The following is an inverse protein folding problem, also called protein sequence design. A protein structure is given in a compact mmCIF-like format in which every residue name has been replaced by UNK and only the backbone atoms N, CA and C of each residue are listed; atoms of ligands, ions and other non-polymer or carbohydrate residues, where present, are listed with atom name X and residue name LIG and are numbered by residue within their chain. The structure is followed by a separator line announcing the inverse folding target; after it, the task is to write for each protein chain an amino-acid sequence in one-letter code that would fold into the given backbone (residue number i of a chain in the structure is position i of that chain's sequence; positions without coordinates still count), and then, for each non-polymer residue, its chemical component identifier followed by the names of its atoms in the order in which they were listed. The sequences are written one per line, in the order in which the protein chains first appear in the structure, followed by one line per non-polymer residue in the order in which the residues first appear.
data_IF_011128376801
#
_entry.id   IF_011128376801
#
_cell.length_a   1.000
_cell.length_b   1.000
_cell.length_c   1.000
_cell.angle_alpha   90.00
_cell.angle_beta   90.00
_cell.angle_gamma   90.00
#
_symmetry.space_group_name_H-M   'P 1'
#
loop_
_entity.id
_entity.type
_entity.pdbx_description
1 polymer ?
#
# COMPACT_ATOMS: atom_id res chain seq x y z
N UNK A 1 -52.15 -19.31 -18.50
CA UNK A 1 -51.37 -19.04 -19.74
C UNK A 1 -51.25 -17.84 -20.06
N UNK A 2 -50.29 -16.77 -19.37
CA UNK A 2 -50.31 -15.38 -19.93
C UNK A 2 -49.47 -15.45 -20.99
N UNK A 3 -49.57 -14.98 -21.58
CA UNK A 3 -48.12 -14.40 -22.74
C UNK A 3 -47.59 -12.75 -22.33
N UNK A 4 -46.09 -13.27 -22.15
CA UNK A 4 -45.35 -11.55 -21.95
C UNK A 4 -45.17 -11.56 -23.41
N UNK A 5 -45.64 -10.64 -23.59
CA UNK A 5 -44.65 -9.55 -24.87
C UNK A 5 -43.68 -8.50 -24.92
N UNK A 6 -43.22 -9.41 -25.20
CA UNK A 6 -41.43 -8.47 -25.21
C UNK A 6 -41.56 -7.33 -26.25
N UNK A 7 -41.55 -5.83 -25.86
CA UNK A 7 -41.14 -4.78 -26.80
C UNK A 7 -39.90 -4.38 -26.94
N UNK A 8 -39.32 -4.45 -28.35
CA UNK A 8 -38.12 -4.21 -28.53
C UNK A 8 -38.06 -2.62 -28.96
N UNK A 9 -37.48 -1.91 -27.85
CA UNK A 9 -37.06 -0.18 -28.20
C UNK A 9 -35.68 -0.19 -29.48
N UNK A 10 -36.05 0.36 -30.43
CA UNK A 10 -34.70 0.65 -31.07
C UNK A 10 -34.16 2.07 -30.90
N UNK A 11 -33.28 2.60 -29.97
CA UNK A 11 -32.54 3.70 -30.05
C UNK A 11 -31.45 4.07 -30.98
N UNK A 12 -32.05 4.52 -32.02
CA UNK A 12 -31.31 5.37 -33.08
C UNK A 12 -29.94 6.54 -32.55
N UNK A 13 -29.15 6.32 -32.46
CA UNK A 13 -27.96 7.51 -32.25
C UNK A 13 -27.98 8.09 -33.28
N UNK A 14 -28.19 9.51 -33.76
CA UNK A 14 -28.09 10.43 -34.87
C UNK A 14 -26.62 11.19 -34.20
N UNK A 15 -25.38 10.80 -34.88
CA UNK A 15 -24.10 11.91 -34.80
C UNK A 15 -24.20 13.22 -35.54
N UNK A 16 -24.22 14.00 -34.77
CA UNK A 16 -24.34 15.26 -35.38
C UNK A 16 -22.97 16.48 -35.40
N UNK A 17 -22.80 15.75 -36.46
CA UNK A 17 -21.27 16.93 -36.23
C UNK A 17 -21.01 18.47 -36.22
N UNK A 18 -20.77 18.68 -35.12
CA UNK A 18 -20.64 20.33 -35.17
C UNK A 18 -19.33 20.60 -35.94
N UNK A 19 -18.94 21.22 -37.02
CA UNK A 19 -17.86 22.28 -37.55
C UNK A 19 -18.10 23.76 -36.56
N UNK A 20 -17.17 23.66 -35.92
CA UNK A 20 -16.73 25.33 -35.02
C UNK A 20 -15.61 26.10 -35.58
N UNK A 21 -16.16 26.76 -36.65
CA UNK A 21 -15.08 27.96 -37.06
C UNK A 21 -14.49 28.72 -36.15
N UNK A 22 -12.42 28.97 -36.33
CA UNK A 22 -11.91 29.57 -35.13
C UNK A 22 -12.05 31.27 -35.64
N UNK A 23 -12.68 31.71 -34.61
CA UNK A 23 -12.70 32.84 -34.99
C UNK A 23 -11.32 33.50 -34.32
N UNK A 24 -10.49 34.22 -34.84
CA UNK A 24 -9.55 35.24 -34.08
C UNK A 24 -9.56 35.88 -33.97
N UNK A 25 -8.97 36.15 -32.07
CA UNK A 25 -9.15 37.01 -31.35
C UNK A 25 -7.55 37.44 -30.81
N UNK A 26 -7.18 38.24 -30.93
CA UNK A 26 -5.78 39.56 -30.88
C UNK A 26 -5.57 39.18 -29.66
N UNK A 27 -5.11 38.79 -29.03
CA UNK A 27 -4.74 39.17 -27.67
C UNK A 27 -2.94 39.09 -27.24
N UNK A 28 -2.19 40.35 -27.43
CA UNK A 28 -0.81 40.78 -27.84
C UNK A 28 -0.23 40.21 -25.96
N UNK A 29 0.04 39.27 -25.54
CA UNK A 29 0.63 38.64 -24.28
C UNK A 29 2.24 39.14 -24.69
N UNK A 30 2.80 39.62 -23.56
CA UNK A 30 4.01 40.41 -23.32
C UNK A 30 4.74 38.51 -23.18
N UNK A 31 5.97 38.18 -23.45
CA UNK A 31 6.78 36.98 -22.52
C UNK A 31 7.43 37.40 -21.71
N UNK A 32 6.50 36.45 -20.78
CA UNK A 32 7.22 36.36 -19.49
C UNK A 32 7.67 35.36 -19.78
N UNK A 33 9.55 35.32 -19.36
CA UNK A 33 10.73 34.53 -19.53
C UNK A 33 10.43 33.25 -18.41
N UNK A 34 9.63 32.59 -18.55
CA UNK A 34 9.26 31.09 -17.85
C UNK A 34 10.48 30.17 -18.11
N UNK A 35 11.87 29.97 -17.49
CA UNK A 35 12.72 29.46 -18.34
C UNK A 35 12.16 27.90 -17.25
N UNK A 36 11.17 27.21 -18.03
CA UNK A 36 11.40 25.96 -17.79
C UNK A 36 12.14 25.11 -18.12
N UNK A 37 13.12 24.45 -16.70
CA UNK A 37 13.97 23.70 -16.82
C UNK A 37 13.59 22.13 -17.57
N UNK A 38 14.61 21.97 -18.25
CA UNK A 38 14.17 21.11 -19.68
C UNK A 38 14.50 19.65 -18.61
N UNK A 39 13.73 19.13 -18.45
CA UNK A 39 13.95 17.50 -17.51
C UNK A 39 14.29 16.39 -18.93
N UNK A 40 15.80 16.62 -19.02
CA UNK A 40 16.52 15.60 -19.69
C UNK A 40 15.66 14.45 -19.90
N UNK A 41 14.37 14.13 -20.78
CA UNK A 41 14.07 12.48 -20.56
C UNK A 41 15.17 12.00 -21.46
N UNK A 42 15.69 10.97 -20.14
CA UNK A 42 16.40 9.85 -20.24
C UNK A 42 16.13 8.34 -21.33
N UNK A 43 16.58 8.43 -22.77
CA UNK A 43 16.35 7.89 -23.62
C UNK A 43 16.26 6.32 -23.19
N UNK A 44 15.19 5.86 -23.38
CA UNK A 44 14.92 4.34 -22.79
C UNK A 44 16.41 3.56 -23.62
N UNK A 45 17.20 2.75 -23.37
CA UNK A 45 17.83 1.75 -23.84
C UNK A 45 16.94 0.92 -25.02
N UNK A 46 17.21 0.59 -25.88
CA UNK A 46 16.56 0.14 -26.45
C UNK A 46 16.70 -2.03 -26.20
N UNK A 47 14.99 -2.33 -26.19
CA UNK A 47 14.99 -3.73 -25.23
C UNK A 47 15.51 -4.68 -25.97
N UNK A 48 16.46 -5.31 -26.06
CA UNK A 48 16.89 -6.84 -26.31
C UNK A 48 16.17 -8.05 -26.01
N UNK A 49 15.46 -8.51 -26.88
CA UNK A 49 14.37 -9.80 -26.14
C UNK A 49 15.98 -10.80 -25.94
N UNK A 50 15.99 -11.30 -24.49
CA UNK A 50 16.89 -12.55 -24.37
C UNK A 50 16.18 -13.87 -25.23
N UNK A 51 16.62 -14.48 -25.61
CA UNK A 51 16.66 -16.07 -26.27
C UNK A 51 15.99 -16.69 -25.29
N UNK A 52 14.88 -17.83 -25.78
CA UNK A 52 14.27 -19.20 -24.79
C UNK A 52 14.63 -19.39 -23.59
N UNK A 53 15.86 -19.57 -23.33
CA UNK A 53 16.05 -20.26 -22.32
C UNK A 53 16.88 -19.64 -21.45
N UNK A 54 17.43 -18.35 -22.11
CA UNK A 54 17.42 -17.39 -20.83
C UNK A 54 16.46 -16.38 -20.25
N UNK A 55 14.67 -16.61 -20.64
CA UNK A 55 13.69 -15.99 -20.75
C UNK A 55 13.55 -17.22 -19.22
N UNK A 56 13.64 -18.65 -19.90
CA UNK A 56 12.67 -19.94 -18.59
C UNK A 56 13.40 -19.47 -17.73
N UNK A 57 14.76 -19.36 -17.70
CA UNK A 57 15.95 -19.35 -16.48
C UNK A 57 15.29 -18.12 -15.82
N UNK A 58 15.17 -17.07 -16.35
CA UNK A 58 15.06 -15.72 -15.52
C UNK A 58 13.62 -15.69 -14.73
N UNK A 59 12.67 -16.41 -15.44
CA UNK A 59 11.55 -16.33 -14.96
C UNK A 59 11.22 -17.32 -13.78
N UNK A 60 11.95 -18.40 -14.22
CA UNK A 60 12.54 -19.39 -12.64
C UNK A 60 13.01 -18.97 -11.45
N UNK A 61 13.55 -18.23 -11.87
CA UNK A 61 14.06 -17.13 -10.39
C UNK A 61 13.14 -16.29 -10.14
N UNK A 62 13.08 -15.66 -11.00
CA UNK A 62 11.61 -14.87 -10.25
C UNK A 62 10.90 -15.15 -9.81
N UNK A 63 10.15 -16.77 -10.74
CA UNK A 63 9.65 -17.04 -9.21
C UNK A 63 9.05 -17.94 -8.12
N UNK A 64 10.42 -18.40 -8.01
CA UNK A 64 10.45 -19.13 -6.88
C UNK A 64 10.75 -18.38 -5.55
N UNK A 65 10.15 -18.74 -4.67
CA UNK A 65 10.07 -18.48 -3.07
C UNK A 65 11.60 -18.47 -2.08
N UNK A 66 12.32 -17.28 -2.43
CA UNK A 66 13.86 -17.16 -1.71
C UNK A 66 13.84 -17.24 -0.20
N UNK A 67 14.75 -16.75 0.53
CA UNK A 67 15.18 -16.59 1.85
C UNK A 67 14.12 -15.61 2.90
N UNK A 68 13.88 -14.42 2.13
CA UNK A 68 13.01 -13.76 2.63
C UNK A 68 11.39 -14.52 2.72
N UNK A 69 11.08 -15.03 1.87
CA UNK A 69 9.71 -15.63 1.52
C UNK A 69 9.72 -16.78 2.74
N UNK A 70 10.94 -17.25 3.21
CA UNK A 70 11.03 -18.01 4.20
C UNK A 70 11.35 -17.61 5.77
N UNK A 71 11.49 -16.24 5.63
CA UNK A 71 11.87 -15.57 6.77
C UNK A 71 10.37 -15.07 6.85
N UNK A 72 9.35 -14.78 5.78
CA UNK A 72 7.73 -14.32 5.77
C UNK A 72 7.66 -15.16 6.80
N UNK A 73 7.39 -16.83 6.49
CA UNK A 73 6.99 -18.08 6.59
C UNK A 73 6.99 -17.98 8.24
N UNK A 74 8.44 -17.67 9.00
CA UNK A 74 8.49 -18.06 10.30
C UNK A 74 7.67 -17.36 10.93
N UNK A 75 6.80 -16.26 10.58
CA UNK A 75 6.24 -15.22 11.15
C UNK A 75 4.13 -15.74 11.08
N UNK A 76 3.70 -16.41 10.09
CA UNK A 76 2.97 -17.37 10.12
C UNK A 76 2.68 -18.18 11.72
N UNK A 77 1.50 -17.74 11.69
CA UNK A 77 0.62 -18.14 12.96
C UNK A 77 -0.38 -17.35 13.91
N UNK A 78 -0.92 -17.42 14.88
CA UNK A 78 -1.88 -16.50 15.80
C UNK A 78 -0.73 -15.41 16.71
N UNK A 79 -1.05 -14.31 16.39
CA UNK A 79 -0.67 -13.18 17.94
C UNK A 79 -1.52 -12.32 18.37
N UNK A 80 -1.02 -12.20 19.71
CA UNK A 80 -2.25 -10.89 20.26
C UNK A 80 -1.22 -10.00 20.80
N UNK A 81 -1.84 -8.68 19.96
CA UNK A 81 -1.14 -7.44 20.21
C UNK A 81 -1.96 -6.87 21.20
N UNK A 82 -0.93 -6.09 21.49
CA UNK A 82 -1.01 -4.69 23.09
C UNK A 82 -1.05 -3.55 22.02
N UNK A 83 -1.95 -2.75 21.63
CA UNK A 83 -1.82 -1.47 21.03
C UNK A 83 -2.15 -0.42 22.01
N UNK A 84 -0.62 0.60 21.30
CA UNK A 84 -0.88 2.15 21.88
C UNK A 84 -1.25 2.43 21.19
N UNK A 85 -2.06 3.58 20.53
CA UNK A 85 -2.40 4.84 20.02
C UNK A 85 -2.03 5.75 20.18
N UNK A 86 -1.79 6.97 19.94
CA UNK A 86 -1.47 8.62 19.78
C UNK A 86 -1.71 8.79 18.71
N UNK A 87 -3.20 10.13 19.59
CA UNK A 87 -3.63 11.09 18.75
C UNK A 87 -2.80 12.16 18.04
N UNK A 88 -1.91 12.58 19.04
CA UNK A 88 -1.05 13.74 18.54
C UNK A 88 0.35 13.47 19.64
N UNK A 89 1.45 14.09 19.43
CA UNK A 89 2.75 14.22 20.10
C UNK A 89 2.52 14.47 21.49
N UNK A 90 3.22 13.70 22.10
CA UNK A 90 3.34 13.51 23.39
C UNK A 90 2.02 13.66 24.52
N UNK A 91 0.94 13.22 23.85
CA UNK A 91 -0.18 12.49 24.93
C UNK A 91 -0.58 11.12 25.38
N UNK A 92 -1.44 11.03 26.32
CA UNK A 92 -1.13 9.26 26.68
C UNK A 92 -1.63 8.91 25.64
N UNK A 93 -1.19 7.52 25.62
CA UNK A 93 -2.01 6.58 24.65
C UNK A 93 -2.95 5.90 24.83
N UNK A 94 -4.37 5.67 23.95
CA UNK A 94 -5.25 5.12 23.61
C UNK A 94 -4.26 3.74 23.84
N UNK A 95 -5.38 2.86 24.57
CA UNK A 95 -4.66 1.21 24.52
C UNK A 95 -5.81 0.26 24.10
N UNK A 96 -5.95 -0.79 23.52
CA UNK A 96 -6.14 -1.64 23.42
C UNK A 96 -5.67 -3.05 22.81
N UNK A 97 -6.16 -3.84 22.70
CA UNK A 97 -5.97 -5.50 22.22
C UNK A 97 -6.17 -5.73 20.91
N UNK A 98 -4.95 -6.27 19.96
CA UNK A 98 -6.18 -6.96 18.79
C UNK A 98 -5.24 -8.36 18.75
N UNK A 99 -5.95 -9.29 17.67
CA UNK A 99 -5.29 -10.66 17.27
C UNK A 99 -5.19 -10.26 15.50
N UNK A 100 -3.90 -11.10 15.62
CA UNK A 100 -3.43 -11.18 13.98
C UNK A 100 -3.45 -12.41 14.00
N UNK A 101 -3.53 -13.03 12.55
CA UNK A 101 -3.82 -14.55 12.04
C UNK A 101 -2.94 -14.02 10.81
N UNK A 102 -1.50 -14.90 10.33
CA UNK A 102 -0.92 -14.89 9.50
C UNK A 102 -0.82 -16.29 9.12
N UNK A 103 -0.90 -16.27 7.33
CA UNK A 103 -0.61 -17.56 6.64
C UNK A 103 0.47 -17.10 5.40
N UNK A 104 0.94 -18.07 4.96
CA UNK A 104 1.49 -18.09 3.76
C UNK A 104 0.39 -18.46 3.00
N UNK A 105 0.33 -17.87 1.54
CA UNK A 105 -0.93 -17.80 0.36
C UNK A 105 0.27 -17.92 -0.81
N UNK A 106 -0.65 -18.53 -1.65
CA UNK A 106 -0.10 -18.60 -3.10
C UNK A 106 1.65 -19.54 -3.12
N UNK A 107 1.20 -21.03 -2.46
CA UNK A 107 2.86 -21.83 -2.22
C UNK A 107 4.04 -20.82 -1.95
N UNK A 108 3.96 -20.26 -0.71
CA UNK A 108 4.92 -19.10 -0.04
C UNK A 108 5.27 -18.15 -0.65
N UNK A 109 4.30 -17.24 -1.63
CA UNK A 109 5.22 -16.60 -2.28
C UNK A 109 4.78 -14.89 -1.36
N UNK A 110 3.01 -15.25 -0.71
CA UNK A 110 2.86 -14.03 -0.09
C UNK A 110 2.50 -14.33 1.46
N UNK A 111 2.45 -13.65 2.01
CA UNK A 111 2.12 -13.67 3.61
C UNK A 111 0.71 -12.64 3.28
N UNK A 112 -0.58 -13.78 4.04
CA UNK A 112 -1.49 -13.12 4.34
C UNK A 112 -1.97 -12.93 5.99
N UNK A 113 -2.16 -11.21 6.28
CA UNK A 113 -2.55 -11.58 7.95
C UNK A 113 -4.07 -11.08 8.16
N UNK A 114 -4.81 -11.21 8.82
CA UNK A 114 -5.80 -11.10 9.17
C UNK A 114 -6.14 -10.57 10.55
N UNK A 115 -6.16 -9.16 10.62
CA UNK A 115 -6.55 -8.54 12.12
C UNK A 115 -7.68 -8.63 12.39
N UNK A 116 -8.09 -8.98 13.95
CA UNK A 116 -9.53 -8.17 14.64
C UNK A 116 -9.11 -8.01 15.85
N UNK A 117 -9.82 -6.95 16.36
CA UNK A 117 -9.93 -5.98 17.71
C UNK A 117 -11.16 -5.12 17.92
N UNK A 118 -10.63 -4.20 18.83
CA UNK A 118 -12.15 -2.94 19.04
C UNK A 118 -10.93 -1.55 18.93
N UNK A 119 -11.55 -0.64 17.84
CA UNK A 119 -11.54 0.66 17.85
C UNK A 119 -12.22 1.45 18.30
N UNK A 120 -11.96 1.94 19.47
CA UNK A 120 -12.99 3.41 19.67
C UNK A 120 -14.22 2.76 20.53
N UNK A 121 -14.16 1.45 20.95
CA UNK A 121 -15.37 0.54 21.31
C UNK A 121 -16.06 0.25 19.96
N UNK A 122 -15.62 -0.20 18.47
CA UNK A 122 -16.28 -0.69 18.00
C UNK A 122 -15.05 -2.27 17.23
N UNK A 123 -16.15 -3.33 17.03
CA UNK A 123 -15.32 -3.77 16.11
C UNK A 123 -14.12 -3.58 14.67
N UNK A 124 -13.14 -4.05 15.24
CA UNK A 124 -12.05 -3.63 13.91
C UNK A 124 -11.75 -5.29 13.21
N UNK A 125 -11.92 -4.83 11.78
CA UNK A 125 -11.38 -5.80 11.39
C UNK A 125 -10.16 -5.30 10.36
N UNK A 126 -9.15 -5.48 9.61
CA UNK A 126 -7.86 -5.59 8.92
C UNK A 126 -7.47 -6.51 8.38
N UNK A 127 -6.77 -6.57 7.24
CA UNK A 127 -6.29 -7.74 6.50
C UNK A 127 -4.78 -6.66 5.78
N UNK A 128 -4.13 -7.55 5.80
CA UNK A 128 -2.77 -6.70 5.84
C UNK A 128 -2.05 -8.37 4.12
N UNK A 129 -1.40 -7.68 3.07
CA UNK A 129 -1.13 -8.30 1.88
C UNK A 129 0.79 -8.14 2.15
N UNK A 130 1.48 -9.05 2.76
CA UNK A 130 2.80 -8.66 2.68
C UNK A 130 4.12 -9.76 1.78
N UNK A 131 4.67 -8.97 0.79
CA UNK A 131 5.18 -9.71 -0.56
C UNK A 131 6.59 -9.18 -0.14
N UNK A 132 7.40 -10.32 -1.21
CA UNK A 132 8.92 -9.89 -1.72
C UNK A 132 9.14 -9.86 -2.79
N UNK A 133 9.10 -8.89 -3.59
CA UNK A 133 9.75 -9.06 -5.18
C UNK A 133 10.81 -9.38 -5.60
N UNK A 134 11.25 -10.42 -5.49
CA UNK A 134 12.34 -10.89 -6.15
C UNK A 134 12.79 -10.08 -7.50
N UNK A 135 12.62 -9.01 -8.35
CA UNK A 135 13.09 -8.36 -9.32
C UNK A 135 13.15 -7.14 -8.81
N UNK A 136 12.30 -6.88 -7.97
CA UNK A 136 12.33 -5.30 -7.20
C UNK A 136 13.22 -5.59 -5.85
N UNK A 137 13.98 -6.41 -5.83
CA UNK A 137 14.54 -6.75 -3.93
C UNK A 137 13.80 -6.09 -3.16
N UNK A 138 12.21 -5.66 -2.67
CA UNK A 138 11.83 -5.00 -1.82
C UNK A 138 10.53 -5.58 -1.56
N UNK A 139 10.38 -5.29 -0.34
CA UNK A 139 9.10 -5.97 0.57
C UNK A 139 7.96 -4.65 0.06
N UNK A 140 6.69 -5.26 -0.21
CA UNK A 140 5.84 -4.24 -0.55
C UNK A 140 4.58 -5.24 0.57
N UNK A 141 4.11 -3.95 0.98
CA UNK A 141 2.57 -4.27 1.75
C UNK A 141 1.71 -3.37 1.61
N UNK A 142 0.17 -4.16 1.39
CA UNK A 142 -0.92 -3.49 1.63
C UNK A 142 -1.77 -3.86 2.63
N UNK A 143 -2.93 -2.65 2.89
CA UNK A 143 -3.34 -2.98 4.05
C UNK A 143 -4.91 -2.19 3.91
N UNK A 144 -6.07 -2.85 4.03
CA UNK A 144 -7.53 -2.10 4.05
C UNK A 144 -8.26 -2.86 5.28
N UNK A 145 -8.72 -1.75 6.07
CA UNK A 145 -9.77 -2.19 6.86
C UNK A 145 -11.55 -1.55 7.05
N UNK A 146 -11.84 -1.96 8.08
CA UNK A 146 -13.30 -1.81 7.92
C UNK A 146 -13.98 -0.21 8.23
N UNK A 147 -12.05 0.52 8.82
CA UNK A 147 -12.51 1.88 9.40
C UNK A 147 -12.31 2.78 8.52
N UNK A 148 -12.35 2.52 6.88
CA UNK A 148 -11.40 2.93 5.64
C UNK A 148 -12.03 2.42 4.48
N UNK A 149 -12.62 3.16 2.97
CA UNK A 149 -12.48 2.99 1.71
C UNK A 149 -11.23 2.40 1.05
N UNK A 150 -10.14 3.53 1.42
CA UNK A 150 -8.78 3.12 0.84
C UNK A 150 -7.83 2.33 0.73
N UNK A 151 -7.38 1.83 0.12
CA UNK A 151 -6.27 1.00 0.14
C UNK A 151 -4.41 1.98 0.73
N UNK A 152 -4.14 1.01 2.22
CA UNK A 152 -2.97 1.70 2.04
C UNK A 152 -1.78 0.79 1.25
N UNK A 153 -0.61 1.26 0.89
CA UNK A 153 0.12 0.37 -0.29
C UNK A 153 1.52 0.96 0.51
N UNK A 154 2.71 0.05 1.24
CA UNK A 154 4.04 0.59 2.01
C UNK A 154 5.29 0.00 1.06
N UNK A 155 6.08 0.39 0.64
CA UNK A 155 7.34 -0.36 0.31
C UNK A 155 8.62 -0.25 0.92
N UNK A 156 9.36 -1.12 1.12
CA UNK A 156 10.65 -0.70 1.97
C UNK A 156 11.47 -2.15 1.72
N UNK A 157 12.42 -2.12 2.81
CA UNK A 157 13.63 -3.55 3.11
C UNK A 157 13.93 -3.88 4.49
N UNK A 158 14.37 -4.75 4.13
CA UNK A 158 14.96 -5.67 5.41
C UNK A 158 16.25 -4.89 6.17
N UNK A 159 16.44 -4.73 7.38
CA UNK A 159 17.83 -4.63 7.73
C UNK A 159 18.21 -5.93 8.45
N UNK A 160 19.25 -6.96 8.10
CA UNK A 160 19.18 -7.83 9.26
C UNK A 160 19.77 -7.45 10.48
N UNK A 161 20.61 -6.76 10.73
CA UNK A 161 21.24 -6.02 11.43
C UNK A 161 20.51 -5.28 12.98
N UNK A 162 19.87 -5.08 11.99
CA UNK A 162 18.13 -4.42 13.55
C UNK A 162 17.28 -5.58 13.60
N UNK A 163 17.20 -6.46 12.71
CA UNK A 163 16.38 -7.37 12.60
C UNK A 163 14.98 -6.77 12.58
N UNK A 164 14.92 -5.55 11.60
CA UNK A 164 13.79 -4.61 11.00
C UNK A 164 13.43 -4.77 9.91
N UNK A 165 11.83 -4.33 9.66
CA UNK A 165 11.57 -4.36 8.02
C UNK A 165 11.02 -2.83 8.48
N UNK A 166 11.48 -1.91 7.25
CA UNK A 166 11.43 -0.25 7.35
C UNK A 166 10.17 -0.04 6.00
N UNK A 167 9.10 0.27 6.26
CA UNK A 167 7.95 0.38 4.76
C UNK A 167 7.71 1.39 4.75
N UNK A 168 7.67 2.33 3.79
CA UNK A 168 6.92 4.18 3.27
C UNK A 168 6.28 3.89 2.16
N UNK A 169 5.33 5.14 2.48
CA UNK A 169 4.54 5.31 1.83
C UNK A 169 3.48 6.87 2.36
N UNK A 170 2.01 6.21 1.37
CA UNK A 170 1.24 7.55 1.61
C UNK A 170 0.14 7.05 1.71
N UNK A 171 -0.86 8.02 2.61
CA UNK A 171 -2.37 7.58 2.70
C UNK A 171 -3.06 8.53 2.51
N UNK A 172 -3.88 8.71 2.26
CA UNK A 172 -5.49 10.00 2.49
C UNK A 172 -5.56 10.06 3.76
N UNK A 173 -4.99 11.47 4.26
CA UNK A 173 -5.83 11.63 5.55
C UNK A 173 -6.83 12.36 5.61
N UNK A 174 -7.98 11.49 6.05
CA UNK A 174 -9.63 11.66 6.14
C UNK A 174 -9.65 13.12 6.86
N UNK A 175 -8.49 12.94 8.15
CA UNK A 175 -9.04 13.45 9.36
C UNK A 175 -9.20 15.20 8.65
N UNK A 176 -8.12 15.56 7.92
CA UNK A 176 -8.03 16.63 7.68
C UNK A 176 -8.59 17.26 6.33
N UNK A 177 -10.21 16.60 6.39
CA UNK A 177 -11.02 17.43 5.67
C UNK A 177 -11.14 17.51 4.09
N UNK A 178 -9.05 17.75 3.83
CA UNK A 178 -9.11 18.48 2.81
C UNK A 178 -8.30 17.11 1.62
N UNK A 179 -8.56 15.73 1.95
CA UNK A 179 -8.27 14.67 1.31
C UNK A 179 -6.27 14.60 1.28
N UNK A 180 -5.54 15.30 2.09
CA UNK A 180 -4.60 15.40 2.07
C UNK A 180 -3.35 14.22 2.04
N UNK A 181 -2.64 14.03 1.12
CA UNK A 181 -1.42 12.91 1.15
C UNK A 181 -0.53 12.78 2.28
N UNK A 182 -0.76 11.72 3.04
CA UNK A 182 0.07 12.18 4.13
C UNK A 182 1.72 10.84 4.60
N UNK A 183 2.28 11.20 4.51
CA UNK A 183 3.49 10.26 4.14
C UNK A 183 3.45 9.35 5.87
N UNK A 184 3.42 7.82 5.36
CA UNK A 184 3.73 7.32 6.51
C UNK A 184 4.74 6.07 6.64
N UNK A 185 5.41 5.96 7.33
CA UNK A 185 6.52 4.78 7.81
C UNK A 185 5.60 4.09 8.98
N UNK A 186 6.17 2.60 8.34
CA UNK A 186 5.79 1.18 9.54
C UNK A 186 7.42 0.72 9.79
N UNK A 187 7.90 0.52 10.77
CA UNK A 187 8.44 -0.20 11.15
C UNK A 187 7.97 -1.58 11.63
N UNK A 188 8.74 -2.63 11.00
CA UNK A 188 8.08 -4.36 11.83
C UNK A 188 9.89 -4.71 12.17
N UNK A 189 9.62 -5.03 13.78
CA UNK A 189 10.54 -5.34 14.88
C UNK A 189 10.85 -7.14 14.68
N UNK A 190 11.98 -7.55 14.48
CA UNK A 190 11.48 -9.44 15.13
C UNK A 190 12.42 -9.33 16.38
N UNK A 191 12.09 -9.39 17.58
CA UNK A 191 12.38 -9.58 18.93
C UNK A 191 13.05 -10.86 18.95
N UNK A 192 12.07 -11.77 18.88
CA UNK A 192 12.10 -13.46 19.25
C UNK A 192 11.35 -14.04 18.27
N UNK A 193 11.05 -15.33 18.34
CA UNK A 193 10.66 -16.45 18.12
C UNK A 193 8.65 -15.72 18.19
N UNK A 194 8.45 -15.48 19.19
CA UNK A 194 7.30 -15.60 20.44
C UNK A 194 7.16 -13.69 20.33
N UNK A 195 7.64 -12.45 19.39
CA UNK A 195 8.23 -11.30 20.13
C UNK A 195 8.06 -10.75 18.58
N UNK A 196 7.43 -9.76 18.50
CA UNK A 196 7.75 -8.69 17.14
C UNK A 196 6.95 -7.77 18.03
N UNK A 197 7.47 -6.41 17.62
CA UNK A 197 6.89 -4.91 17.43
C UNK A 197 6.19 -4.31 16.18
N UNK A 198 5.36 -3.61 15.42
CA UNK A 198 5.25 -3.07 14.74
C UNK A 198 4.88 -1.51 15.30
N UNK A 199 5.70 -0.99 14.75
CA UNK A 199 5.64 1.02 15.27
C UNK A 199 5.34 1.69 13.53
N UNK A 200 3.89 2.46 14.26
CA UNK A 200 3.65 3.45 12.84
C UNK A 200 4.36 4.83 12.96
N UNK A 201 4.62 5.63 12.23
CA UNK A 201 5.13 6.93 12.32
C UNK A 201 4.43 8.15 11.32
N UNK A 202 3.97 9.12 11.14
CA UNK A 202 3.31 10.08 10.14
C UNK A 202 3.44 11.76 11.17
N UNK A 203 3.41 12.84 10.15
CA UNK A 203 3.77 13.99 10.64
C UNK A 203 2.59 14.05 11.78
N UNK A 204 3.38 15.07 12.50
CA UNK A 204 2.45 15.83 13.76
C UNK A 204 1.99 17.11 13.21
N UNK A 205 1.03 17.80 13.95
CA UNK A 205 0.89 19.25 13.50
C UNK A 205 1.93 20.40 13.39
N UNK A 206 2.79 19.82 13.42
CA UNK A 206 4.71 20.44 13.45
C UNK A 206 4.96 19.89 12.44
N UNK A 207 4.53 19.46 11.65
CA UNK A 207 5.33 18.70 10.29
C UNK A 207 6.24 17.41 10.59
N UNK A 208 6.84 17.21 12.16
CA UNK A 208 7.72 16.89 12.58
C UNK A 208 7.21 15.19 12.61
N UNK A 209 7.74 13.88 11.98
CA UNK A 209 7.68 12.78 12.15
C UNK A 209 7.18 12.43 14.21
N UNK A 210 6.28 11.90 14.36
CA UNK A 210 6.18 11.03 15.25
C UNK A 210 5.71 9.95 15.78
N UNK A 211 5.75 8.71 16.38
CA UNK A 211 5.22 7.59 16.66
C UNK A 211 3.96 7.76 16.88
N UNK A 212 2.87 7.24 15.87
CA UNK A 212 1.28 7.26 15.98
C UNK A 212 0.66 6.18 16.58
N UNK A 213 1.38 4.97 16.45
CA UNK A 213 0.76 3.46 16.65
C UNK A 213 2.23 2.51 17.02
N UNK A 214 2.00 1.47 17.89
CA UNK A 214 2.58 0.55 18.32
C UNK A 214 1.76 -0.29 18.82
N UNK A 215 2.11 -1.50 18.06
CA UNK A 215 1.80 -2.97 18.57
C UNK A 215 3.02 -3.98 18.85
N UNK A 216 2.98 -4.64 20.52
CA UNK A 216 3.60 -5.19 20.82
C UNK A 216 3.14 -7.07 20.63
N UNK A 217 3.50 -7.81 19.62
CA UNK A 217 3.06 -9.00 19.45
C UNK A 217 3.38 -9.76 20.27
N UNK A 218 2.61 -11.32 20.79
CA UNK A 218 3.46 -12.06 21.42
C UNK A 218 2.47 -13.26 20.63
N UNK A 219 3.16 -14.08 20.49
CA UNK A 219 2.62 -15.65 19.52
C UNK A 219 1.50 -16.21 20.69
N UNK A 220 0.62 -16.36 20.32
CA UNK A 220 -0.91 -17.10 20.77
C UNK A 220 0.40 -18.96 20.67
N UNK A 221 -0.24 -19.76 21.93
CA UNK A 221 -0.39 -20.66 22.08
C UNK A 221 -1.35 -21.79 21.45
#
# INVERSE_FOLDING_TARGET
MRRLTLIFCSATILFAACNNESKTSDNTVTPGNDTMAATTEKKAEPYTMPDSATMMKNWSTYMTPGDMHKMMASWSGTWTGEVSMWHMPGSAPEKSTSKAVNKMIMGGRYQLSNHTGNMMGMPFEGQATLAYDNGAKTFISTWIDNAGTGIMVLKGGWDAGSKSMTLTGKIIDPSSGTNRETDIREVFKIIDDNKQVMEMYGPGPDGKEYKMMEINYTRSK
#
